data_IF_370677139716
#
_entry.id   IF_370677139716
#
_cell.length_a   1.000
_cell.length_b   1.000
_cell.length_c   1.000
_cell.angle_alpha   90.00
_cell.angle_beta   90.00
_cell.angle_gamma   90.00
#
_symmetry.space_group_name_H-M   'P 1'
#
loop_
_entity.id
_entity.type
_entity.pdbx_description
1 polymer ?
#
# COMPACT_ATOMS: atom_id res chain seq x y z
N UNK A 1 22.49 -2.69 15.12
CA UNK A 1 20.96 -2.64 15.07
C UNK A 1 20.49 -1.83 14.60
N UNK A 2 19.33 -1.67 14.50
CA UNK A 2 18.30 -0.93 12.98
C UNK A 2 17.83 -0.21 13.71
N UNK A 3 17.34 1.54 13.16
CA UNK A 3 17.00 2.38 13.74
C UNK A 3 16.08 3.35 12.77
N UNK A 4 14.80 3.17 12.46
CA UNK A 4 13.76 4.53 11.52
C UNK A 4 14.00 5.67 12.37
N UNK A 5 14.28 6.07 10.96
CA UNK A 5 14.04 7.95 10.58
C UNK A 5 12.76 8.79 11.91
N UNK A 6 12.65 9.26 12.61
CA UNK A 6 11.88 10.25 13.16
C UNK A 6 12.12 11.94 12.48
N UNK A 7 12.96 12.53 12.26
CA UNK A 7 12.96 13.50 11.26
C UNK A 7 13.81 13.77 9.93
N UNK A 8 13.53 14.52 9.14
CA UNK A 8 14.28 14.59 8.05
C UNK A 8 15.45 15.18 8.59
N UNK A 9 16.77 15.13 7.75
CA UNK A 9 18.15 15.79 7.92
C UNK A 9 18.63 15.75 6.78
N UNK A 10 19.21 17.26 5.93
CA UNK A 10 19.31 17.93 4.81
C UNK A 10 21.32 17.80 5.19
N UNK A 11 22.01 16.75 4.17
CA UNK A 11 23.67 17.01 4.44
C UNK A 11 24.15 18.30 4.65
N UNK A 12 24.94 19.20 5.30
CA UNK A 12 25.35 20.39 5.27
C UNK A 12 27.05 19.79 5.24
N UNK A 13 27.73 18.84 5.38
CA UNK A 13 28.97 18.41 5.19
C UNK A 13 28.69 17.59 4.35
N UNK A 14 29.83 16.86 3.32
CA UNK A 14 30.02 15.94 2.65
C UNK A 14 30.25 14.44 3.18
N UNK A 15 30.20 14.41 4.61
CA UNK A 15 30.46 13.50 5.19
C UNK A 15 29.00 12.59 5.92
N UNK A 16 28.20 14.11 5.71
CA UNK A 16 26.75 13.77 6.58
C UNK A 16 25.98 12.90 5.44
N UNK A 17 25.08 12.06 6.54
CA UNK A 17 23.85 10.94 5.57
C UNK A 17 22.43 11.88 5.62
N UNK A 18 21.99 11.87 4.55
CA UNK A 18 20.90 12.19 4.38
C UNK A 18 19.70 11.54 5.26
N UNK A 19 18.56 12.25 5.81
CA UNK A 19 17.66 11.59 6.73
C UNK A 19 16.70 11.48 5.78
N UNK A 20 15.42 10.68 5.83
CA UNK A 20 14.23 10.81 5.13
C UNK A 20 13.01 10.05 6.08
N UNK A 21 12.20 10.93 6.36
CA UNK A 21 11.03 10.16 7.19
C UNK A 21 10.63 9.18 6.22
N UNK A 22 10.93 7.27 6.96
CA UNK A 22 10.36 6.33 6.13
C UNK A 22 11.28 5.44 6.31
N UNK A 23 12.70 5.91 5.82
CA UNK A 23 13.91 4.86 6.00
C UNK A 23 13.98 4.40 7.26
N UNK A 24 14.87 3.69 7.32
CA UNK A 24 15.89 2.69 8.27
C UNK A 24 17.28 2.91 7.90
N UNK A 25 18.20 3.26 9.55
CA UNK A 25 19.24 3.22 9.29
C UNK A 25 19.85 2.02 9.97
N UNK A 26 21.00 1.58 9.45
CA UNK A 26 21.68 0.28 10.20
C UNK A 26 22.96 1.38 11.09
N UNK A 27 22.76 1.09 12.09
CA UNK A 27 23.87 1.44 13.10
C UNK A 27 24.54 0.24 13.66
N UNK A 28 26.29 0.36 13.36
CA UNK A 28 26.84 -0.60 14.77
C UNK A 28 26.74 -0.02 15.87
N UNK A 29 26.78 -1.51 17.00
CA UNK A 29 26.92 -1.05 18.21
C UNK A 29 28.10 -0.58 18.92
N UNK A 30 29.54 -0.14 17.56
CA UNK A 30 30.31 0.27 17.91
C UNK A 30 30.07 2.09 17.73
N UNK A 31 29.26 2.23 16.37
CA UNK A 31 29.27 3.62 16.29
C UNK A 31 28.33 4.33 17.45
N UNK A 32 27.49 3.25 18.19
CA UNK A 32 26.27 3.73 19.10
C UNK A 32 27.63 4.17 20.37
N UNK A 33 28.36 3.19 20.87
CA UNK A 33 29.52 3.54 22.11
C UNK A 33 30.95 4.79 22.16
N UNK A 34 30.85 4.70 20.78
CA UNK A 34 31.74 6.27 20.09
C UNK A 34 31.86 7.49 19.91
N UNK A 35 30.27 7.87 19.79
CA UNK A 35 30.03 8.85 19.43
C UNK A 35 30.40 9.84 20.88
N UNK A 36 30.86 11.04 20.74
CA UNK A 36 31.00 11.92 21.76
C UNK A 36 30.28 13.17 21.83
N UNK A 37 29.93 13.67 20.46
CA UNK A 37 28.84 14.94 20.12
C UNK A 37 27.74 14.47 19.49
N UNK A 38 27.41 13.64 19.72
CA UNK A 38 25.85 12.26 19.12
C UNK A 38 25.56 12.41 17.98
N UNK A 39 26.72 12.33 16.86
CA UNK A 39 27.05 12.35 15.90
C UNK A 39 27.16 10.88 15.51
N UNK A 40 26.65 9.80 14.82
CA UNK A 40 26.54 8.69 14.87
C UNK A 40 26.93 8.24 12.99
N UNK A 41 28.05 7.08 12.83
CA UNK A 41 27.78 6.65 11.66
C UNK A 41 26.69 5.55 11.64
N UNK A 42 26.48 5.73 10.19
CA UNK A 42 25.26 5.22 9.98
C UNK A 42 25.22 4.85 8.34
N UNK A 43 24.24 3.37 7.92
CA UNK A 43 24.01 3.44 6.79
C UNK A 43 22.86 2.71 6.55
N UNK A 44 21.81 3.89 5.54
CA UNK A 44 20.70 4.25 4.97
C UNK A 44 20.50 2.72 3.96
N UNK A 45 19.29 2.31 4.59
CA UNK A 45 18.44 1.10 3.59
C UNK A 45 18.16 1.63 2.74
N UNK A 46 17.65 2.94 2.64
CA UNK A 46 17.07 3.44 0.82
C UNK A 46 17.63 3.54 0.23
N UNK A 47 18.68 4.47 0.44
CA UNK A 47 19.83 4.14 -0.25
C UNK A 47 20.98 3.69 -0.51
N UNK A 48 21.75 2.85 0.56
CA UNK A 48 22.55 2.05 0.34
C UNK A 48 23.82 2.61 1.25
N UNK A 49 23.78 4.31 1.11
CA UNK A 49 24.51 4.94 1.47
C UNK A 49 25.17 4.98 2.93
N UNK A 50 26.51 5.52 3.55
CA UNK A 50 27.29 5.41 4.59
C UNK A 50 27.42 7.40 5.12
N UNK A 51 27.26 7.70 6.11
CA UNK A 51 27.82 8.60 6.58
C UNK A 51 27.13 9.16 8.00
N UNK A 52 27.14 10.42 8.46
CA UNK A 52 27.44 10.56 10.08
C UNK A 52 25.81 10.98 9.00
N UNK A 53 25.20 10.73 10.98
CA UNK A 53 23.85 11.32 11.11
C UNK A 53 23.17 11.70 12.79
N UNK A 54 22.83 12.86 13.18
CA UNK A 54 22.52 12.97 14.60
C UNK A 54 21.56 11.74 15.10
N UNK A 55 21.90 11.01 15.99
CA UNK A 55 21.60 10.04 16.69
C UNK A 55 19.88 10.54 17.37
N UNK A 56 20.10 11.30 17.79
CA UNK A 56 18.51 11.74 18.12
C UNK A 56 17.49 11.89 17.12
N UNK A 57 17.86 12.02 16.13
CA UNK A 57 16.96 11.51 14.75
C UNK A 57 16.31 10.26 15.00
N UNK A 58 16.90 9.22 15.14
CA UNK A 58 16.26 7.99 15.12
C UNK A 58 16.10 7.35 16.29
N UNK A 59 15.10 6.22 16.09
CA UNK A 59 14.57 5.24 17.12
C UNK A 59 14.91 3.81 17.23
N UNK A 60 15.52 3.57 18.01
CA UNK A 60 15.77 1.70 17.94
C UNK A 60 14.17 0.77 17.71
N UNK A 61 14.35 -0.07 16.53
CA UNK A 61 13.50 -0.76 16.29
C UNK A 61 13.75 -2.27 17.33
N UNK A 62 12.43 -2.58 17.39
CA UNK A 62 12.42 -4.09 17.85
C UNK A 62 12.95 -4.68 16.54
N UNK A 63 13.65 -6.00 17.64
CA UNK A 63 14.49 -6.97 16.16
C UNK A 63 13.56 -7.75 15.37
N UNK A 64 12.25 -8.00 15.61
CA UNK A 64 11.24 -8.19 14.99
C UNK A 64 10.53 -8.00 13.99
N UNK A 65 10.86 -6.78 14.08
CA UNK A 65 10.58 -5.59 13.15
C UNK A 65 11.57 -5.22 12.02
N UNK A 66 12.57 -5.51 11.53
CA UNK A 66 13.74 -5.25 11.14
C UNK A 66 14.03 -6.71 10.35
N UNK A 67 14.45 -6.75 9.43
CA UNK A 67 15.30 -7.94 9.14
C UNK A 67 16.29 -7.62 8.75
N UNK A 68 17.57 -8.95 9.88
CA UNK A 68 18.75 -8.49 9.87
C UNK A 68 19.25 -8.62 9.06
N UNK A 69 20.67 -7.85 8.57
CA UNK A 69 21.30 -7.35 7.02
C UNK A 69 22.20 -8.49 7.26
N UNK A 70 22.42 -9.60 6.70
CA UNK A 70 23.34 -10.78 6.38
C UNK A 70 24.72 -10.15 6.40
N UNK A 71 24.71 -9.84 5.06
CA UNK A 71 25.75 -9.60 4.05
C UNK A 71 25.36 -8.01 3.12
N UNK A 72 26.40 -7.54 2.91
CA UNK A 72 26.04 -5.98 2.19
C UNK A 72 27.26 -6.52 0.79
N UNK A 73 26.66 -6.41 -0.57
CA UNK A 73 27.59 -6.86 -1.84
C UNK A 73 27.47 -5.44 -2.65
N UNK A 74 28.86 -5.05 -2.92
CA UNK A 74 29.14 -4.46 -3.58
C UNK A 74 28.87 -4.23 -5.28
N UNK A 75 27.82 -4.17 -5.64
CA UNK A 75 27.56 -4.22 -7.12
C UNK A 75 28.47 -3.67 -8.27
N UNK A 76 28.74 -2.44 -7.64
CA UNK A 76 29.49 -1.77 -8.84
C UNK A 76 30.52 -0.82 -8.11
N UNK A 77 32.02 -0.50 -8.53
CA UNK A 77 33.02 0.30 -7.69
C UNK A 77 32.64 1.87 -8.32
N UNK A 78 32.18 2.45 -7.63
CA UNK A 78 32.52 3.75 -7.60
C UNK A 78 33.98 4.67 -7.74
N UNK A 79 34.12 4.64 -9.31
CA UNK A 79 35.64 5.24 -9.36
C UNK A 79 36.50 6.18 -8.49
N UNK A 80 37.36 5.41 -7.85
CA UNK A 80 38.15 6.26 -6.59
C UNK A 80 37.83 7.64 -7.07
N UNK A 81 37.58 8.77 -6.28
CA UNK A 81 37.77 9.86 -6.55
C UNK A 81 39.58 10.26 -6.13
N UNK A 82 40.44 10.24 -7.37
CA UNK A 82 41.66 10.63 -7.10
C UNK A 82 41.94 11.27 -6.28
N UNK A 83 42.44 10.86 -4.91
CA UNK A 83 43.38 11.95 -3.75
C UNK A 83 44.36 12.50 -4.67
N UNK A 84 44.26 13.53 -4.99
CA UNK A 84 45.01 14.63 -5.40
C UNK A 84 46.18 15.00 -3.98
N UNK A 85 47.68 13.91 -3.94
CA UNK A 85 47.99 14.13 -3.18
C UNK A 85 48.55 15.81 -2.82
N UNK A 86 47.90 16.58 -1.66
CA UNK A 86 49.28 17.63 -1.58
C UNK A 86 50.80 17.48 -1.48
N UNK A 87 51.42 17.78 -2.15
CA UNK A 87 52.90 18.03 -1.89
C UNK A 87 53.27 19.06 -1.35
N UNK A 88 54.12 18.83 0.06
CA UNK A 88 54.72 19.91 1.18
C UNK A 88 55.83 20.57 0.19
N UNK A 89 55.80 21.96 -0.06
CA UNK A 89 56.88 23.10 -1.06
C UNK A 89 56.62 24.08 -0.60
N UNK A 90 57.65 24.93 0.12
CA UNK A 90 57.76 26.22 0.32
C UNK A 90 57.13 27.15 -0.32
N UNK A 91 56.68 28.55 0.59
CA UNK A 91 56.37 29.25 0.15
C UNK A 91 57.03 30.46 -1.16
N UNK A 92 55.96 31.51 -1.11
CA UNK A 92 56.26 33.16 -1.34
C UNK A 92 54.71 33.54 -1.98
N UNK A 93 54.76 34.74 -1.04
CA UNK A 93 53.67 35.99 -1.29
C UNK A 93 53.02 35.99 -2.90
N UNK A 94 51.89 36.50 -2.54
CA UNK A 94 50.98 37.27 -3.52
C UNK A 94 49.47 37.74 -3.46
N UNK A 95 48.93 38.37 -2.41
CA UNK A 95 47.72 39.37 -2.38
C UNK A 95 46.66 39.22 -3.30
N UNK A 96 45.54 39.20 -2.70
CA UNK A 96 44.35 39.64 -3.25
C UNK A 96 44.21 40.98 -3.16
N UNK A 97 43.65 41.35 -4.42
CA UNK A 97 41.87 41.97 -4.01
C UNK A 97 40.84 41.75 -5.46
N UNK A 98 39.42 41.41 -5.28
CA UNK A 98 38.52 41.68 -4.82
C UNK A 98 38.33 42.51 -6.04
N UNK A 99 36.16 42.53 -5.99
CA UNK A 99 35.32 43.41 -6.75
C UNK A 99 34.85 42.96 -7.82
N UNK A 100 33.66 42.94 -8.41
CA UNK A 100 32.32 43.27 -8.14
C UNK A 100 31.11 43.01 -9.53
N UNK A 101 29.82 42.72 -9.08
CA UNK A 101 28.76 43.11 -9.77
C UNK A 101 28.65 42.65 -11.30
N UNK A 102 27.49 41.91 -11.76
CA UNK A 102 26.79 42.45 -13.00
C UNK A 102 26.35 41.20 -13.48
N UNK A 103 24.90 40.24 -13.75
CA UNK A 103 23.70 40.61 -13.73
C UNK A 103 23.08 40.62 -15.50
N UNK A 104 22.28 40.16 -15.76
CA UNK A 104 21.15 39.86 -16.37
C UNK A 104 21.43 39.23 -17.75
N UNK A 105 20.68 37.98 -18.18
CA UNK A 105 19.51 38.41 -18.80
C UNK A 105 19.64 38.54 -20.70
N UNK A 106 19.54 37.67 -21.28
CA UNK A 106 18.41 37.35 -22.69
C UNK A 106 18.46 36.73 -23.69
N UNK A 107 17.61 35.89 -23.94
CA UNK A 107 16.93 34.77 -25.40
C UNK A 107 17.33 35.23 -26.56
N UNK A 108 17.93 33.91 -27.23
CA UNK A 108 17.23 33.38 -28.01
C UNK A 108 17.94 34.36 -29.48
N UNK A 109 18.19 33.97 -31.11
CA UNK A 109 17.71 32.82 -31.69
C UNK A 109 18.49 31.36 -32.08
N UNK A 110 17.49 30.75 -32.82
CA UNK A 110 18.05 29.35 -33.37
C UNK A 110 18.36 29.56 -35.20
N UNK A 111 19.75 28.79 -35.48
CA UNK A 111 19.87 28.99 -37.04
C UNK A 111 19.92 27.47 -37.49
N UNK A 112 18.75 26.76 -38.17
CA UNK A 112 19.06 25.72 -39.16
C UNK A 112 20.20 25.13 -39.94
N UNK A 113 21.09 24.17 -39.50
CA UNK A 113 21.72 23.91 -40.79
C UNK A 113 21.81 22.17 -41.01
N UNK A 114 21.15 21.36 -41.81
CA UNK A 114 21.04 20.54 -42.84
C UNK A 114 21.97 19.47 -42.81
N UNK A 115 22.02 18.09 -42.49
CA UNK A 115 22.56 17.21 -43.01
C UNK A 115 24.02 16.64 -43.18
N UNK A 116 24.50 15.80 -42.36
CA UNK A 116 24.79 14.61 -42.74
C UNK A 116 25.73 13.69 -42.36
N UNK A 117 25.83 12.69 -41.88
CA UNK A 117 26.87 11.11 -41.11
C UNK A 117 26.20 10.24 -40.48
N UNK A 118 25.84 9.60 -39.87
CA UNK A 118 26.02 8.58 -39.22
C UNK A 118 27.32 7.90 -38.25
N UNK A 119 27.68 8.35 -37.53
CA UNK A 119 28.74 7.67 -36.71
C UNK A 119 28.14 7.30 -35.67
N UNK A 120 28.13 5.76 -35.10
CA UNK A 120 27.39 4.63 -34.15
C UNK A 120 28.13 5.28 -32.88
N UNK A 121 27.22 5.16 -31.56
CA UNK A 121 27.38 5.17 -30.61
C UNK A 121 27.81 3.72 -29.70
N UNK A 122 28.68 3.73 -28.67
CA UNK A 122 29.59 2.79 -28.29
C UNK A 122 28.16 1.53 -27.90
N UNK A 123 28.02 0.20 -28.27
CA UNK A 123 26.83 -0.73 -27.34
C UNK A 123 27.77 -1.16 -25.71
N UNK A 124 27.05 -0.30 -24.88
CA UNK A 124 27.25 -0.81 -23.72
C UNK A 124 26.32 -1.90 -22.80
N UNK A 125 25.95 -2.58 -23.23
CA UNK A 125 25.92 -4.02 -23.00
C UNK A 125 26.10 -5.36 -23.55
N UNK A 126 27.68 -5.31 -23.44
CA UNK A 126 28.00 -6.44 -23.86
C UNK A 126 27.75 -8.18 -23.41
N UNK A 127 27.99 -8.96 -23.85
CA UNK A 127 27.29 -10.36 -23.85
C UNK A 127 28.09 -11.41 -22.52
N UNK A 128 29.07 -10.84 -21.64
CA UNK A 128 29.47 -11.33 -20.86
C UNK A 128 28.83 -11.24 -19.71
N UNK A 129 28.02 -10.02 -19.27
CA UNK A 129 27.13 -10.21 -17.88
C UNK A 129 25.77 -11.46 -18.10
N UNK A 130 25.81 -12.38 -19.35
CA UNK A 130 24.54 -13.00 -19.14
C UNK A 130 25.70 -14.22 -18.58
N UNK A 131 26.61 -14.83 -18.83
CA UNK A 131 27.53 -16.07 -18.43
C UNK A 131 27.91 -15.89 -16.76
N UNK A 132 28.24 -14.77 -16.56
CA UNK A 132 27.94 -14.80 -15.07
C UNK A 132 26.95 -15.17 -13.85
N UNK A 133 25.91 -15.00 -14.34
CA UNK A 133 24.81 -15.04 -13.93
C UNK A 133 24.65 -16.82 -13.86
N UNK A 134 24.81 -17.50 -15.40
CA UNK A 134 24.37 -18.78 -15.65
C UNK A 134 25.39 -19.76 -14.84
N UNK A 135 26.47 -19.10 -14.93
CA UNK A 135 27.57 -20.07 -14.13
C UNK A 135 27.21 -20.72 -12.59
N UNK A 136 26.53 -18.98 -11.50
CA UNK A 136 26.28 -19.50 -10.42
C UNK A 136 25.30 -20.37 -10.78
N UNK A 137 24.12 -20.49 -11.57
CA UNK A 137 22.81 -21.39 -10.83
C UNK A 137 23.32 -22.83 -11.52
N UNK A 138 24.35 -23.42 -12.09
CA UNK A 138 24.98 -24.14 -12.66
C UNK A 138 26.05 -25.34 -12.18
N UNK A 139 26.10 -25.16 -10.94
CA UNK A 139 27.35 -25.35 -9.66
C UNK A 139 26.64 -26.38 -8.76
N UNK A 140 26.83 -27.61 -9.65
CA UNK A 140 25.76 -28.66 -8.76
C UNK A 140 26.46 -28.80 -7.52
N UNK A 141 27.56 -28.32 -6.76
CA UNK A 141 28.51 -28.98 -5.90
C UNK A 141 27.73 -28.49 -4.49
N UNK A 142 26.68 -27.63 -3.82
CA UNK A 142 25.53 -26.75 -2.69
C UNK A 142 24.66 -27.31 -2.49
N UNK A 143 24.24 -28.57 -3.79
CA UNK A 143 22.74 -28.83 -3.14
C UNK A 143 22.67 -29.77 -2.49
N UNK A 144 23.00 -29.87 -1.03
CA UNK A 144 22.94 -31.31 -0.06
C UNK A 144 22.72 -30.99 1.11
N UNK A 145 21.88 -29.69 1.28
CA UNK A 145 21.59 -29.42 2.44
C UNK A 145 19.93 -28.86 2.90
N UNK A 146 19.26 -29.65 2.05
CA UNK A 146 17.84 -29.10 2.03
C UNK A 146 16.83 -30.03 1.64
N UNK A 147 17.45 -31.43 2.22
CA UNK A 147 16.43 -32.61 1.81
C UNK A 147 16.71 -33.61 2.61
N UNK A 148 15.82 -33.89 3.88
CA UNK A 148 15.44 -34.90 4.68
C UNK A 148 14.23 -34.80 5.32
N UNK A 149 13.48 -35.38 4.88
CA UNK A 149 11.85 -35.55 5.40
C UNK A 149 11.21 -34.68 5.62
N UNK A 150 10.26 -34.22 3.93
CA UNK A 150 9.13 -34.44 4.29
C UNK A 150 7.69 -35.53 4.25
N UNK A 151 7.15 -36.53 5.05
CA UNK A 151 6.52 -37.72 5.12
C UNK A 151 5.59 -37.06 3.67
N UNK A 152 5.25 -37.87 2.77
CA UNK A 152 4.49 -37.85 1.70
C UNK A 152 3.50 -38.93 2.38
N UNK A 153 2.80 -38.93 3.10
CA UNK A 153 1.39 -39.06 3.98
C UNK A 153 0.54 -38.08 4.25
N UNK A 154 0.60 -37.36 4.16
CA UNK A 154 -0.81 -36.26 4.14
C UNK A 154 -1.73 -36.58 3.07
N UNK A 155 -2.45 -37.76 3.34
CA UNK A 155 -3.70 -37.36 2.80
C UNK A 155 -4.92 -36.24 3.20
N UNK A 156 -4.80 -35.61 2.10
CA UNK A 156 -5.78 -34.73 1.96
C UNK A 156 -6.89 -35.24 2.48
N UNK A 157 -7.39 -34.68 4.25
CA UNK A 157 -8.60 -34.45 4.37
C UNK A 157 -9.71 -34.47 3.77
N UNK A 158 -11.10 -35.56 2.94
CA UNK A 158 -12.15 -34.72 2.80
C UNK A 158 -12.70 -34.34 3.95
N UNK A 159 -12.97 -33.20 3.36
CA UNK A 159 -13.61 -32.20 4.65
C UNK A 159 -15.10 -32.31 4.61
N UNK A 160 -15.08 -33.70 5.28
CA UNK A 160 -16.55 -33.56 5.55
C UNK A 160 -16.68 -33.42 7.15
N UNK A 161 -17.36 -31.93 7.53
CA UNK A 161 -17.47 -31.42 8.67
C UNK A 161 -16.40 -30.05 8.82
N UNK A 162 -16.45 -29.74 7.92
CA UNK A 162 -15.92 -27.94 8.28
C UNK A 162 -16.50 -27.20 8.05
N UNK A 163 -17.11 -26.22 9.28
CA UNK A 163 -18.10 -25.08 9.51
C UNK A 163 -18.00 -24.21 8.73
N UNK A 164 -18.84 -23.26 7.89
CA UNK A 164 -18.79 -22.15 7.21
C UNK A 164 -17.80 -20.79 8.04
N UNK A 165 -17.03 -20.20 6.43
CA UNK A 165 -16.16 -19.13 7.26
C UNK A 165 -16.74 -18.11 6.64
N UNK A 166 -16.71 -16.51 7.28
CA UNK A 166 -16.81 -15.53 6.86
C UNK A 166 -15.38 -14.49 6.80
N UNK A 167 -15.18 -14.39 5.45
CA UNK A 167 -13.92 -13.43 5.10
C UNK A 167 -14.21 -12.39 5.46
N UNK A 168 -13.68 -11.15 6.13
CA UNK A 168 -13.77 -9.94 6.19
C UNK A 168 -12.97 -8.93 5.46
N UNK A 169 -12.87 -8.27 4.92
CA UNK A 169 -11.62 -7.23 4.04
C UNK A 169 -11.78 -5.91 4.25
N UNK A 170 -10.84 -5.00 4.27
CA UNK A 170 -10.72 -3.70 4.11
C UNK A 170 -10.61 -3.68 2.21
N UNK A 171 -11.29 -2.41 2.03
CA UNK A 171 -10.87 -2.21 0.55
C UNK A 171 -9.31 -2.31 0.19
N UNK A 172 -9.26 -1.70 -1.08
CA UNK A 172 -7.77 -1.36 -1.74
C UNK A 172 -7.18 -0.03 -1.42
N UNK A 173 -5.90 0.17 -1.74
CA UNK A 173 -5.26 1.67 -1.83
C UNK A 173 -6.09 2.71 -2.78
N UNK A 174 -6.33 3.63 -2.36
CA UNK A 174 -7.43 4.61 -2.65
C UNK A 174 -6.50 5.97 -3.39
N UNK A 175 -7.40 6.82 -4.26
CA UNK A 175 -6.71 7.64 -4.63
C UNK A 175 -6.38 8.98 -4.14
N UNK A 176 -7.11 9.34 -3.26
CA UNK A 176 -7.50 10.23 -2.67
C UNK A 176 -5.64 10.05 -1.21
N UNK A 177 -6.02 9.13 -0.54
CA UNK A 177 -4.91 8.95 0.20
C UNK A 177 -3.63 8.69 -0.55
N UNK A 178 -3.41 8.42 -1.76
CA UNK A 178 -2.28 8.67 -2.68
C UNK A 178 -1.69 9.62 -3.40
N UNK A 179 -2.95 10.31 -3.66
CA UNK A 179 -2.55 12.06 -4.19
C UNK A 179 -2.86 13.36 -3.74
N UNK A 180 -3.26 12.91 -2.34
CA UNK A 180 -4.02 14.01 -1.67
C UNK A 180 -5.51 14.75 -2.46
N UNK A 181 -5.08 16.16 -2.65
CA UNK A 181 -6.17 16.88 -3.54
C UNK A 181 -6.05 17.06 -4.58
N UNK A 182 -6.60 15.53 -4.89
CA UNK A 182 -6.86 14.66 -6.94
C UNK A 182 -7.39 15.56 -7.08
N UNK A 183 -8.86 16.32 -6.65
CA UNK A 183 -10.04 16.48 -7.57
C UNK A 183 -9.30 17.70 -8.70
N UNK A 184 -8.68 19.08 -8.29
CA UNK A 184 -7.94 20.14 -9.42
C UNK A 184 -7.60 19.36 -10.12
N UNK A 185 -6.84 18.36 -10.05
CA UNK A 185 -5.34 17.75 -10.38
C UNK A 185 -6.29 17.23 -11.92
N UNK A 186 -7.27 16.28 -11.26
CA UNK A 186 -7.62 15.26 -12.74
C UNK A 186 -8.79 16.10 -13.30
N UNK A 187 -9.54 16.97 -12.59
CA UNK A 187 -10.89 17.17 -13.08
C UNK A 187 -10.80 18.36 -13.98
N UNK A 188 -11.20 19.20 -15.44
CA UNK A 188 -11.84 20.49 -15.55
C UNK A 188 -12.91 20.95 -15.09
N UNK A 189 -12.77 22.29 -15.39
CA UNK A 189 -13.97 22.89 -14.78
C UNK A 189 -15.86 22.71 -15.63
N UNK A 190 -15.71 22.00 -16.86
CA UNK A 190 -16.67 20.78 -16.79
C UNK A 190 -16.89 19.53 -16.10
N UNK A 191 -16.16 19.12 -15.41
CA UNK A 191 -16.19 17.79 -14.46
C UNK A 191 -15.51 16.62 -15.42
N UNK A 192 -15.18 17.06 -16.62
CA UNK A 192 -14.46 15.95 -17.04
C UNK A 192 -12.79 15.52 -16.48
N UNK A 193 -12.70 13.98 -16.63
CA UNK A 193 -11.77 13.39 -15.69
C UNK A 193 -10.92 13.14 -16.75
N UNK A 194 -9.27 13.54 -16.05
CA UNK A 194 -8.72 13.56 -17.22
C UNK A 194 -7.17 12.40 -16.45
N UNK A 195 -6.89 11.38 -16.85
CA UNK A 195 -5.82 10.73 -15.65
C UNK A 195 -4.69 11.67 -15.67
N UNK A 196 -3.87 11.74 -14.55
CA UNK A 196 -2.61 12.63 -14.20
C UNK A 196 -1.13 11.67 -14.14
N UNK A 197 -1.76 10.77 -13.40
CA UNK A 197 -1.10 9.51 -13.01
C UNK A 197 -0.98 8.07 -13.57
N UNK A 198 -0.45 6.88 -13.56
CA UNK A 198 -0.66 6.05 -14.36
C UNK A 198 -1.00 4.99 -12.85
N UNK A 199 -0.94 5.28 -12.26
CA UNK A 199 -1.67 4.79 -10.94
C UNK A 199 -2.98 5.08 -10.37
N UNK A 200 -3.67 6.25 -10.85
CA UNK A 200 -5.27 6.41 -11.49
C UNK A 200 -4.92 5.80 -12.05
N UNK A 201 -7.35 5.19 -12.24
CA UNK A 201 -8.15 4.91 -13.17
C UNK A 201 -7.55 5.28 -14.37
N UNK A 202 -7.95 4.38 -15.31
CA UNK A 202 -8.02 4.96 -16.51
C UNK A 202 -9.26 5.91 -17.47
N UNK A 203 -10.06 5.64 -16.39
CA UNK A 203 -11.73 6.39 -16.60
C UNK A 203 -12.47 6.11 -14.86
N UNK A 204 -13.44 7.31 -15.08
CA UNK A 204 -14.38 7.28 -14.45
C UNK A 204 -15.86 7.18 -14.76
N UNK A 205 -16.50 6.37 -13.85
CA UNK A 205 -17.97 6.31 -13.89
C UNK A 205 -18.36 7.62 -14.17
N UNK A 206 -19.71 7.78 -14.89
CA UNK A 206 -20.57 8.78 -14.91
C UNK A 206 -21.51 8.48 -13.61
N UNK A 207 -21.74 9.95 -12.85
CA UNK A 207 -22.28 9.66 -12.11
C UNK A 207 -22.56 11.17 -11.78
N UNK A 208 -24.11 11.38 -11.05
CA UNK A 208 -25.14 12.63 -11.13
C UNK A 208 -23.90 13.72 -10.49
N UNK A 209 -23.63 13.80 -9.15
CA UNK A 209 -22.54 15.29 -9.09
C UNK A 209 -21.30 14.70 -9.04
N UNK A 210 -20.72 14.63 -10.07
CA UNK A 210 -19.36 14.34 -10.31
C UNK A 210 -17.91 14.75 -9.43
N UNK A 211 -18.10 16.62 -9.13
CA UNK A 211 -16.98 16.91 -8.45
C UNK A 211 -16.98 16.39 -6.84
N UNK A 212 -18.06 16.61 -6.66
CA UNK A 212 -18.45 16.13 -4.95
C UNK A 212 -18.28 14.75 -4.73
N UNK A 213 -18.93 14.22 -5.45
CA UNK A 213 -18.89 13.14 -5.64
C UNK A 213 -17.69 11.97 -5.27
N UNK A 214 -16.93 12.09 -6.30
CA UNK A 214 -15.78 11.77 -6.24
C UNK A 214 -14.68 12.58 -5.28
N UNK A 215 -14.88 13.76 -4.68
CA UNK A 215 -14.64 14.44 -3.61
C UNK A 215 -14.96 13.70 -2.18
N UNK A 216 -15.49 12.81 -1.94
CA UNK A 216 -16.14 12.21 -0.91
C UNK A 216 -16.33 10.69 -1.32
N UNK A 217 -16.12 10.26 -2.17
CA UNK A 217 -16.46 8.55 -3.00
C UNK A 217 -15.28 8.43 -3.61
N UNK A 218 -13.77 8.58 -3.26
CA UNK A 218 -12.95 8.16 -3.74
C UNK A 218 -12.72 7.01 -4.28
N UNK A 219 -12.45 6.78 -5.44
CA UNK A 219 -11.95 5.33 -6.48
C UNK A 219 -10.66 4.51 -5.70
N UNK A 220 -10.47 3.40 -6.10
CA UNK A 220 -9.22 2.78 -5.87
C UNK A 220 -7.88 3.34 -7.07
N UNK A 221 -6.58 3.42 -6.50
CA UNK A 221 -5.78 3.32 -7.47
C UNK A 221 -5.59 1.85 -8.63
N UNK A 222 -5.07 1.56 -9.16
CA UNK A 222 -4.64 0.92 -10.13
C UNK A 222 -3.82 -0.51 -8.92
N UNK A 223 -2.84 -0.11 -8.12
CA UNK A 223 -2.38 -0.94 -7.60
C UNK A 223 -3.46 -1.28 -6.51
N UNK A 224 -4.29 -0.69 -5.85
CA UNK A 224 -5.26 -0.79 -5.39
C UNK A 224 -6.54 -2.03 -5.84
N UNK A 225 -7.02 -1.45 -7.10
CA UNK A 225 -7.22 -2.83 -7.89
C UNK A 225 -6.60 -4.48 -7.82
N UNK A 226 -5.30 -4.01 -8.14
CA UNK A 226 -4.20 -4.92 -8.35
C UNK A 226 -4.22 -5.93 -7.26
N UNK A 227 -3.94 -5.14 -5.50
CA UNK A 227 -4.27 -5.73 -4.46
C UNK A 227 -4.97 -6.66 -4.48
N UNK A 228 -6.44 -6.33 -4.35
CA UNK A 228 -7.82 -7.31 -4.45
C UNK A 228 -7.33 -7.98 -5.22
N UNK A 229 -7.42 -8.25 -6.64
CA UNK A 229 -6.81 -9.19 -7.78
C UNK A 229 -5.99 -10.05 -6.85
N UNK A 230 -4.86 -9.77 -6.27
CA UNK A 230 -3.77 -10.80 -6.07
C UNK A 230 -3.95 -11.73 -4.86
N UNK A 231 -5.27 -10.95 -3.63
CA UNK A 231 -6.17 -11.61 -2.75
C UNK A 231 -7.17 -12.81 -3.61
N UNK A 232 -7.90 -12.16 -4.22
CA UNK A 232 -8.62 -13.33 -5.33
C UNK A 232 -8.11 -14.99 -5.23
N UNK A 233 -6.78 -14.12 -6.63
CA UNK A 233 -6.03 -15.12 -7.00
C UNK A 233 -5.56 -16.42 -5.61
N UNK A 234 -5.29 -15.83 -4.87
CA UNK A 234 -4.51 -16.53 -3.52
C UNK A 234 -5.84 -17.11 -2.77
N UNK A 235 -7.12 -17.38 -2.81
CA UNK A 235 -8.20 -17.47 -2.30
C UNK A 235 -8.39 -18.55 -2.83
N UNK A 236 -8.63 -18.37 -4.50
CA UNK A 236 -8.75 -19.37 -5.55
C UNK A 236 -7.95 -20.71 -5.19
N UNK A 237 -6.78 -19.61 -5.67
CA UNK A 237 -5.32 -21.05 -5.10
C UNK A 237 -5.47 -22.07 -4.12
N UNK A 238 -6.38 -21.37 -3.18
CA UNK A 238 -6.26 -22.34 -1.64
C UNK A 238 -7.56 -22.55 -1.76
N UNK A 239 -8.32 -22.50 -2.92
CA UNK A 239 -9.82 -23.48 -2.99
C UNK A 239 -10.88 -22.80 -2.21
N UNK A 240 -11.05 -21.92 -1.95
CA UNK A 240 -12.14 -20.93 -0.88
C UNK A 240 -13.06 -20.89 -2.27
N UNK A 241 -14.36 -20.73 -2.38
CA UNK A 241 -15.74 -20.69 -3.15
C UNK A 241 -16.43 -20.08 -2.44
N UNK A 242 -17.30 -18.64 -2.46
CA UNK A 242 -17.87 -17.43 -2.40
C UNK A 242 -19.60 -18.15 -2.66
N UNK A 243 -20.26 -18.21 -1.77
CA UNK A 243 -21.60 -18.92 -1.66
C UNK A 243 -22.50 -17.13 -1.81
N UNK A 244 -21.68 -15.92 -1.12
CA UNK A 244 -22.41 -14.51 -1.16
C UNK A 244 -21.28 -13.87 -1.07
N UNK A 245 -21.54 -12.37 -1.68
CA UNK A 245 -20.42 -11.49 -1.29
C UNK A 245 -21.05 -10.22 -0.96
N UNK A 246 -20.50 -8.92 0.00
CA UNK A 246 -21.38 -8.43 0.66
C UNK A 246 -20.13 -7.04 0.40
N UNK A 247 -20.64 -5.92 -0.23
CA UNK A 247 -19.72 -4.64 0.17
C UNK A 247 -20.69 -3.78 0.59
N UNK A 248 -19.79 -3.05 1.26
CA UNK A 248 -20.11 -1.44 2.05
C UNK A 248 -20.20 -0.49 0.16
N UNK A 249 -20.86 0.24 0.42
CA UNK A 249 -21.92 0.84 -0.55
C UNK A 249 -20.35 1.68 -1.58
N UNK A 250 -19.47 2.55 -0.27
CA UNK A 250 -18.41 3.06 -1.20
C UNK A 250 -17.73 2.89 -2.29
N UNK A 251 -17.14 3.36 -3.15
CA UNK A 251 -16.76 3.06 -4.68
C UNK A 251 -15.99 1.90 -4.40
N UNK A 252 -14.68 2.21 -3.34
CA UNK A 252 -13.59 1.56 -3.34
C UNK A 252 -13.64 0.23 -2.50
N UNK A 253 -14.60 -0.02 -1.98
CA UNK A 253 -15.17 -1.28 -1.30
C UNK A 253 -15.74 -2.05 -2.53
N UNK A 254 -16.79 -1.44 -3.61
CA UNK A 254 -17.48 -2.24 -4.63
C UNK A 254 -16.29 -3.09 -5.85
N UNK A 255 -15.03 -2.07 -5.91
CA UNK A 255 -14.24 -2.22 -6.39
C UNK A 255 -13.33 -2.92 -6.16
N UNK A 256 -12.77 -3.40 -4.70
CA UNK A 256 -12.38 -4.38 -4.20
C UNK A 256 -12.98 -5.50 -4.07
N UNK A 257 -14.15 -5.86 -3.84
CA UNK A 257 -14.72 -7.18 -4.20
C UNK A 257 -14.76 -7.57 -5.65
N UNK A 258 -15.21 -6.32 -6.49
CA UNK A 258 -15.21 -7.06 -7.81
C UNK A 258 -13.30 -7.50 -8.43
N UNK A 259 -12.32 -7.03 -7.97
CA UNK A 259 -11.00 -7.46 -8.06
C UNK A 259 -10.68 -8.79 -7.23
N UNK A 260 -11.30 -8.82 -5.90
CA UNK A 260 -11.53 -10.33 -5.63
C UNK A 260 -12.09 -11.28 -6.31
N UNK A 261 -13.23 -11.07 -6.99
CA UNK A 261 -14.03 -12.05 -7.93
C UNK A 261 -13.61 -12.38 -9.32
N UNK A 262 -12.80 -11.09 -9.65
CA UNK A 262 -11.58 -11.22 -11.33
C UNK A 262 -10.65 -12.36 -10.78
N UNK A 263 -9.78 -11.63 -9.39
CA UNK A 263 -8.52 -13.06 -8.76
C UNK A 263 -9.51 -14.17 -9.00
N UNK A 264 -10.40 -14.68 -8.28
CA UNK A 264 -11.44 -15.50 -8.48
C UNK A 264 -12.19 -16.27 -9.53
N UNK A 265 -11.85 -15.69 -10.38
CA UNK A 265 -12.92 -16.11 -11.76
C UNK A 265 -14.57 -16.12 -11.76
N UNK A 266 -14.86 -15.27 -10.56
CA UNK A 266 -16.12 -15.17 -9.99
C UNK A 266 -17.03 -14.16 -10.81
N UNK A 267 -16.04 -13.13 -10.97
CA UNK A 267 -17.11 -11.78 -11.12
C UNK A 267 -18.09 -11.52 -12.02
N UNK A 268 -18.29 -12.53 -13.09
CA UNK A 268 -19.68 -12.61 -13.87
C UNK A 268 -20.83 -13.35 -12.99
N UNK A 269 -20.07 -14.30 -12.62
CA UNK A 269 -21.06 -15.32 -12.06
C UNK A 269 -21.72 -14.54 -10.40
N UNK A 270 -21.01 -14.33 -9.37
CA UNK A 270 -20.93 -13.96 -8.38
C UNK A 270 -20.87 -12.66 -8.13
N UNK A 271 -22.52 -11.53 -7.76
CA UNK A 271 -23.24 -10.69 -8.22
C UNK A 271 -22.89 -10.13 -6.25
N UNK A 272 -22.62 -8.66 -6.25
CA UNK A 272 -22.31 -8.19 -5.16
C UNK A 272 -23.61 -7.55 -4.22
N UNK A 273 -23.32 -7.91 -3.41
CA UNK A 273 -24.69 -7.72 -2.28
C UNK A 273 -24.16 -5.74 -1.80
N UNK A 274 -25.00 -5.20 -1.99
CA UNK A 274 -24.83 -3.55 -1.84
C UNK A 274 -25.47 -3.40 -0.38
N UNK A 275 -24.88 -3.47 1.05
CA UNK A 275 -25.11 -3.17 2.14
C UNK A 275 -24.33 -1.91 2.93
N UNK A 276 -25.67 -1.07 3.00
CA UNK A 276 -24.70 0.38 3.56
C UNK A 276 -24.80 0.81 4.70
N UNK A 277 -25.34 -0.65 5.41
CA UNK A 277 -24.79 -0.93 7.12
C UNK A 277 -23.19 -1.25 7.38
N UNK A 278 -22.70 -1.54 6.21
CA UNK A 278 -21.52 -1.69 6.14
C UNK A 278 -20.55 -0.67 6.18
N UNK A 279 -21.00 0.73 5.49
CA UNK A 279 -20.32 1.92 5.74
C UNK A 279 -19.45 2.65 7.22
N UNK A 280 -18.26 3.09 7.27
CA UNK A 280 -17.65 3.32 7.93
C UNK A 280 -18.22 4.30 8.90
N UNK A 281 -17.84 4.74 10.10
CA UNK A 281 -18.37 4.71 11.58
C UNK A 281 -18.80 5.99 11.12
N UNK A 282 -19.98 6.75 11.08
CA UNK A 282 -20.27 8.06 10.58
C UNK A 282 -19.85 9.39 11.46
N UNK A 283 -19.78 8.86 12.82
CA UNK A 283 -18.98 9.92 13.87
C UNK A 283 -18.37 10.25 13.24
N UNK A 284 -17.09 10.08 12.03
CA UNK A 284 -16.61 10.58 11.41
C UNK A 284 -16.38 11.75 10.52
N UNK A 285 -18.07 12.05 10.05
CA UNK A 285 -18.37 12.55 8.63
C UNK A 285 -19.37 13.52 10.16
N UNK A 286 -19.57 13.52 10.91
CA UNK A 286 -20.74 14.23 11.62
C UNK A 286 -20.02 15.97 12.02
N UNK A 287 -18.95 16.26 11.80
CA UNK A 287 -18.24 17.44 12.12
C UNK A 287 -18.31 18.00 10.64
N UNK A 288 -18.52 17.49 9.65
CA UNK A 288 -18.25 18.65 8.73
C UNK A 288 -19.53 18.95 7.82
N UNK A 289 -20.79 19.13 8.80
CA UNK A 289 -22.06 19.89 8.56
C UNK A 289 -22.53 19.28 7.12
N UNK A 290 -22.31 18.60 6.45
CA UNK A 290 -22.30 18.22 5.21
C UNK A 290 -23.08 16.48 5.28
N UNK A 291 -24.33 16.40 4.47
CA UNK A 291 -24.94 14.88 4.32
C UNK A 291 -24.01 13.75 3.86
N UNK A 292 -24.43 12.86 4.21
CA UNK A 292 -23.42 10.99 3.75
C UNK A 292 -22.69 11.21 2.28
N UNK A 293 -21.72 11.10 2.39
CA UNK A 293 -21.00 10.35 1.06
C UNK A 293 -22.19 10.13 0.02
N UNK A 294 -22.58 10.93 -0.60
CA UNK A 294 -23.34 10.07 -2.08
C UNK A 294 -22.42 9.35 -2.61
N UNK A 295 -23.26 7.88 -2.85
CA UNK A 295 -22.57 6.44 -3.20
C UNK A 295 -23.29 6.94 -4.98
N UNK A 296 -22.28 6.01 -5.61
CA UNK A 296 -22.55 5.58 -7.30
C UNK A 296 -24.34 4.84 -6.66
N UNK A 297 -25.49 4.83 -7.35
CA UNK A 297 -26.30 4.63 -7.41
C UNK A 297 -26.34 2.33 -7.71
N UNK A 298 -27.01 1.93 -7.40
CA UNK A 298 -27.14 0.44 -8.19
C UNK A 298 -26.91 0.49 -9.55
N UNK A 299 -27.43 1.31 -10.05
CA UNK A 299 -27.52 1.93 -11.73
C UNK A 299 -26.43 2.27 -12.47
N UNK A 300 -25.66 3.39 -11.86
CA UNK A 300 -24.36 3.32 -12.20
C UNK A 300 -23.28 3.00 -12.45
N UNK A 301 -23.73 1.64 -10.95
CA UNK A 301 -22.84 0.81 -10.79
C UNK A 301 -22.54 -0.28 -12.27
N UNK A 302 -23.98 -0.38 -11.98
CA UNK A 302 -24.06 -1.75 -13.45
C UNK A 302 -23.63 -1.25 -14.72
N UNK A 303 -24.13 0.22 -15.34
CA UNK A 303 -23.61 0.73 -16.37
C UNK A 303 -22.74 0.78 -16.20
N UNK A 304 -21.61 0.70 -15.39
CA UNK A 304 -20.30 1.06 -15.24
C UNK A 304 -19.44 -0.48 -15.47
N UNK A 305 -20.33 -1.49 -15.19
CA UNK A 305 -20.01 -3.14 -15.59
C UNK A 305 -19.66 -3.60 -14.37
N UNK A 306 -20.06 -3.35 -13.17
CA UNK A 306 -19.85 -3.71 -12.08
C UNK A 306 -21.22 -4.71 -11.86
N UNK A 307 -20.78 -6.25 -11.67
CA UNK A 307 -21.71 -7.41 -11.04
C UNK A 307 -22.67 -6.86 -9.96
N UNK A 308 -23.56 -6.10 -9.73
CA UNK A 308 -24.07 -5.87 -8.39
C UNK A 308 -25.40 -6.51 -8.68
N UNK A 309 -25.83 -7.21 -7.74
CA UNK A 309 -27.25 -8.34 -6.97
C UNK A 309 -28.65 -7.26 -7.37
N UNK A 310 -29.21 -7.84 -8.57
CA UNK A 310 -30.07 -6.53 -8.94
C UNK A 310 -31.42 -6.49 -7.70
N UNK A 311 -31.83 -7.55 -6.99
CA UNK A 311 -32.66 -8.23 -6.21
C UNK A 311 -32.33 -8.13 -4.47
N UNK A 312 -31.06 -7.37 -4.08
CA UNK A 312 -30.82 -7.81 -2.86
C UNK A 312 -31.41 -6.65 -1.89
N UNK A 313 -32.03 -6.73 -0.69
CA UNK A 313 -32.60 -5.72 -0.11
C UNK A 313 -31.32 -5.60 1.58
N UNK A 314 -30.76 -4.35 1.39
CA UNK A 314 -30.32 -4.35 2.56
C UNK A 314 -30.66 -4.38 4.00
N UNK A 315 -30.08 -4.84 4.95
CA UNK A 315 -30.50 -5.17 6.20
C UNK A 315 -30.50 -3.34 6.88
N UNK A 316 -29.94 -3.27 6.92
CA UNK A 316 -29.71 -1.32 6.94
C UNK A 316 -29.82 -0.71 5.34
N UNK A 317 -30.99 -0.41 4.92
CA UNK A 317 -31.28 0.78 4.23
C UNK A 317 -30.65 1.84 3.67
N UNK A 318 -30.38 2.53 2.98
CA UNK A 318 -29.42 3.85 3.21
C UNK A 318 -30.35 5.49 4.05
N UNK A 319 -31.64 5.06 3.45
CA UNK A 319 -32.59 5.80 4.66
C UNK A 319 -32.47 6.27 6.01
N UNK A 320 -32.36 4.45 6.36
CA UNK A 320 -32.41 4.07 8.17
C UNK A 320 -31.02 4.71 8.59
N UNK A 321 -29.72 4.53 7.98
CA UNK A 321 -28.43 4.73 7.88
C UNK A 321 -27.76 6.14 8.01
N UNK A 322 -29.12 7.14 7.01
CA UNK A 322 -29.00 8.53 7.83
C UNK A 322 -29.50 8.90 8.91
N UNK A 323 -30.26 8.25 9.62
CA UNK A 323 -30.67 8.63 10.72
C UNK A 323 -29.59 8.64 11.91
N UNK A 324 -28.88 7.66 11.94
CA UNK A 324 -27.23 7.48 12.22
C UNK A 324 -26.45 8.10 12.33
N UNK A 325 -26.49 9.42 11.72
CA UNK A 325 -25.14 10.59 12.35
C UNK A 325 -24.53 10.61 13.42
N UNK A 326 -25.24 10.69 14.47
CA UNK A 326 -24.76 11.31 15.46
C UNK A 326 -24.40 9.45 16.35
N UNK A 327 -24.20 8.61 15.56
CA UNK A 327 -23.57 7.00 16.18
C UNK A 327 -22.52 6.83 16.89
N UNK A 328 -22.74 6.23 18.35
CA UNK A 328 -22.07 6.01 19.43
C UNK A 328 -20.84 4.98 18.60
N UNK A 329 -19.63 4.58 19.40
CA UNK A 329 -19.03 3.26 18.37
C UNK A 329 -19.72 2.21 19.00
N UNK A 330 -20.42 1.69 20.32
CA UNK A 330 -20.97 0.89 20.55
C UNK A 330 -22.23 0.48 19.54
N UNK A 331 -23.06 1.71 19.07
CA UNK A 331 -24.37 1.76 18.07
C UNK A 331 -23.81 1.36 16.76
N UNK A 332 -22.28 1.72 16.12
CA UNK A 332 -21.48 1.36 15.23
C UNK A 332 -21.02 -0.27 15.21
N UNK A 333 -20.70 -0.99 16.44
CA UNK A 333 -20.53 -2.13 16.44
C UNK A 333 -21.50 -2.85 17.02
N UNK A 334 -23.12 -2.36 16.66
CA UNK A 334 -24.30 -3.13 16.99
C UNK A 334 -24.67 -3.27 15.52
N UNK A 335 -24.50 -2.37 14.87
CA UNK A 335 -25.37 -2.29 13.32
C UNK A 335 -24.31 -3.67 12.63
N UNK A 336 -22.95 -3.69 12.61
CA UNK A 336 -22.30 -4.48 12.25
C UNK A 336 -22.84 -5.97 12.37
N UNK A 337 -22.97 -6.09 13.75
CA UNK A 337 -23.46 -7.66 14.17
C UNK A 337 -24.09 -7.75 13.54
N UNK A 338 -25.50 -6.88 13.84
CA UNK A 338 -26.82 -7.53 13.43
C UNK A 338 -26.93 -7.95 12.33
N UNK A 339 -26.16 -7.21 10.97
CA UNK A 339 -25.99 -7.26 9.98
C UNK A 339 -25.36 -8.64 9.50
N UNK A 340 -24.42 -8.98 10.17
CA UNK A 340 -23.19 -9.89 10.16
C UNK A 340 -24.18 -11.48 10.77
N UNK A 341 -24.68 -11.61 12.00
CA UNK A 341 -25.62 -12.48 12.52
C UNK A 341 -27.26 -12.75 11.31
N UNK A 342 -27.33 -11.76 10.66
CA UNK A 342 -28.50 -11.88 9.59
C UNK A 342 -27.81 -12.40 8.42
N UNK A 343 -27.21 -11.95 8.06
CA UNK A 343 -26.28 -12.72 6.82
C UNK A 343 -26.03 -14.56 7.32
N UNK A 344 -25.42 -14.49 8.32
CA UNK A 344 -24.90 -15.90 8.86
C UNK A 344 -26.31 -16.81 8.99
N UNK A 345 -27.53 -16.14 9.44
CA UNK A 345 -28.90 -17.28 9.39
C UNK A 345 -29.16 -17.01 7.88
N UNK A 346 -28.86 -16.84 6.81
CA UNK A 346 -29.52 -16.51 5.67
C UNK A 346 -28.50 -17.78 4.68
N UNK A 347 -27.51 -17.66 5.22
CA UNK A 347 -26.17 -18.49 4.26
C UNK A 347 -26.07 -19.77 4.98
N UNK A 348 -25.58 -20.27 4.04
CA UNK A 348 -24.60 -21.92 4.76
C UNK A 348 -23.29 -22.08 4.19
N UNK A 349 -22.95 -20.97 3.14
CA UNK A 349 -21.10 -21.66 2.59
C UNK A 349 -20.39 -19.92 2.70
N UNK A 350 -19.05 -20.02 2.59
CA UNK A 350 -18.24 -19.14 2.82
C UNK A 350 -18.98 -17.80 2.09
N UNK A 351 -18.69 -16.69 3.17
CA UNK A 351 -19.42 -15.35 2.73
C UNK A 351 -17.75 -14.43 2.53
N UNK A 352 -18.14 -13.12 1.91
CA UNK A 352 -17.07 -12.51 1.63
C UNK A 352 -17.62 -11.06 1.74
N UNK A 353 -17.35 -10.28 2.87
CA UNK A 353 -17.39 -9.08 3.26
C UNK A 353 -16.35 -7.81 3.89
N UNK A 354 -16.83 -7.44 2.19
CA UNK A 354 -16.02 -5.71 1.78
C UNK A 354 -16.12 -4.79 2.46
N UNK A 355 -15.44 -4.31 2.85
CA UNK A 355 -15.72 -2.49 3.84
C UNK A 355 -14.17 -1.86 4.14
N UNK A 356 -14.30 -1.43 5.19
CA UNK A 356 -13.64 -0.81 5.97
C UNK A 356 -12.58 -1.55 6.64
N UNK A 357 -11.26 -0.65 7.38
CA UNK A 357 -10.37 -1.13 8.39
C UNK A 357 -11.37 -1.33 9.23
N UNK A 358 -12.35 -0.86 10.21
CA UNK A 358 -12.91 -1.57 11.19
C UNK A 358 -14.07 -2.38 11.07
N UNK A 359 -14.09 -2.36 9.71
CA UNK A 359 -15.59 -3.54 9.70
C UNK A 359 -14.84 -4.74 10.09
N UNK A 360 -13.53 -5.10 9.58
CA UNK A 360 -12.52 -6.56 9.67
C UNK A 360 -13.37 -6.97 11.69
N UNK A 361 -13.03 -5.81 12.37
CA UNK A 361 -13.30 -6.26 13.88
C UNK A 361 -14.90 -5.99 14.11
N UNK A 362 -15.42 -4.77 13.99
CA UNK A 362 -16.89 -5.07 14.04
C UNK A 362 -17.85 -5.86 13.24
N UNK A 363 -17.07 -6.95 12.11
CA UNK A 363 -18.42 -7.71 11.77
C UNK A 363 -17.81 -9.20 12.52
N UNK A 364 -16.71 -9.42 13.60
CA UNK A 364 -16.16 -10.27 13.85
C UNK A 364 -15.83 -10.55 15.56
N UNK A 365 -15.36 -9.50 16.26
CA UNK A 365 -15.47 -9.41 17.76
C UNK A 365 -16.56 -10.28 18.03
N UNK A 366 -18.10 -9.74 18.19
CA UNK A 366 -18.93 -9.80 19.00
C UNK A 366 -19.91 -11.69 18.46
N UNK A 367 -19.73 -11.37 17.05
CA UNK A 367 -19.96 -13.24 16.79
C UNK A 367 -18.76 -14.14 17.43
N UNK A 368 -17.89 -13.79 17.59
CA UNK A 368 -16.70 -14.57 18.06
C UNK A 368 -16.72 -14.57 19.84
N UNK A 369 -17.85 -13.69 20.52
CA UNK A 369 -17.78 -13.25 21.63
C UNK A 369 -16.90 -12.76 22.34
N UNK A 370 -16.32 -11.88 21.65
CA UNK A 370 -15.39 -10.67 22.34
C UNK A 370 -16.48 -9.49 22.34
N UNK A 371 -16.46 -8.45 23.23
CA UNK A 371 -17.24 -7.30 23.34
C UNK A 371 -16.56 -6.34 22.37
N UNK A 372 -17.05 -5.38 22.26
CA UNK A 372 -16.62 -4.34 20.98
C UNK A 372 -15.70 -3.56 21.99
N UNK A 373 -14.63 -2.95 20.85
CA UNK A 373 -13.30 -2.22 21.75
C UNK A 373 -13.73 -0.61 22.05
N UNK A 374 -13.14 -0.07 22.87
CA UNK A 374 -12.74 1.07 23.26
C UNK A 374 -12.49 2.13 22.18
N UNK A 375 -12.15 3.28 22.43
CA UNK A 375 -11.92 3.83 21.45
C UNK A 375 -10.37 4.01 21.46
N UNK A 376 -9.76 3.59 22.23
CA UNK A 376 -8.27 3.88 22.42
C UNK A 376 -7.57 2.66 22.13
N UNK A 377 -8.78 1.56 22.30
CA UNK A 377 -8.28 0.12 21.09
C UNK A 377 -8.12 0.41 19.60
N UNK A 378 -9.38 0.77 19.38
CA UNK A 378 -9.87 1.12 17.75
C UNK A 378 -8.55 1.70 17.57
N UNK A 379 -8.13 2.67 18.12
CA UNK A 379 -6.74 3.71 17.35
C UNK A 379 -5.92 3.03 17.40
N UNK A 380 -5.23 2.34 18.15
CA UNK A 380 -3.88 1.23 18.19
C UNK A 380 -4.66 0.32 16.72
N UNK A 381 -5.61 -0.35 16.76
CA UNK A 381 -5.92 -0.99 15.78
C UNK A 381 -6.18 -0.81 14.66
N UNK A 382 -6.51 0.44 14.24
CA UNK A 382 -6.18 1.18 12.83
C UNK A 382 -4.66 1.42 12.19
N UNK A 383 -4.06 1.35 12.91
CA UNK A 383 -2.35 1.67 12.85
C UNK A 383 -2.05 0.34 12.41
N UNK A 384 -2.38 -0.94 12.45
CA UNK A 384 -2.24 -2.03 11.97
C UNK A 384 -3.21 -2.48 11.22
N UNK A 385 -4.34 -2.34 10.44
CA UNK A 385 -5.36 -2.65 9.29
C UNK A 385 -4.87 -2.24 8.38
N UNK A 386 -3.89 -2.70 7.40
CA UNK A 386 -3.47 -2.13 6.27
C UNK A 386 -4.74 -2.31 4.86
N UNK A 387 -4.42 -1.93 3.55
CA UNK A 387 -5.63 -2.12 2.54
C UNK A 387 -5.42 -3.51 2.16
N UNK A 388 -6.71 -4.19 1.55
CA UNK A 388 -6.54 -5.45 1.68
C UNK A 388 -6.56 -6.58 2.76
N UNK A 389 -6.38 -6.08 4.02
CA UNK A 389 -6.05 -6.82 4.99
C UNK A 389 -7.76 -7.97 4.90
N UNK A 390 -7.09 -9.03 5.54
CA UNK A 390 -8.22 -9.82 5.14
C UNK A 390 -8.09 -10.36 6.76
N UNK A 391 -9.56 -10.73 7.22
CA UNK A 391 -9.47 -11.74 8.28
C UNK A 391 -10.54 -13.02 8.20
N UNK A 392 -10.67 -13.75 8.86
CA UNK A 392 -11.28 -15.10 8.91
C UNK A 392 -12.25 -15.49 10.23
N UNK A 393 -13.52 -15.36 10.58
CA UNK A 393 -14.12 -16.08 10.99
C UNK A 393 -14.31 -17.23 10.67
N UNK A 394 -14.42 -18.45 11.60
CA UNK A 394 -14.97 -19.90 10.83
C UNK A 394 -15.66 -20.24 12.06
N UNK A 395 -16.68 -21.15 11.45
CA UNK A 395 -17.97 -21.88 12.92
C UNK A 395 -17.07 -23.14 13.15
N UNK A 396 -17.36 -23.32 14.21
CA UNK A 396 -16.52 -24.76 15.26
C UNK A 396 -18.30 -25.16 15.96
N UNK A 397 -18.30 -26.29 15.52
CA UNK A 397 -19.83 -26.79 15.71
C UNK A 397 -20.55 -26.13 15.50
N UNK A 398 -21.77 -26.08 16.31
CA UNK A 398 -23.32 -25.72 15.87
C UNK A 398 -23.16 -24.24 16.03
N UNK A 399 -22.71 -23.86 17.01
CA UNK A 399 -22.77 -22.23 17.35
C UNK A 399 -21.50 -21.41 18.08
N UNK A 400 -20.22 -22.04 18.05
CA UNK A 400 -19.43 -21.31 18.55
C UNK A 400 -18.47 -20.36 17.09
N UNK A 401 -18.03 -19.11 17.18
CA UNK A 401 -16.87 -19.12 15.95
C UNK A 401 -15.91 -18.29 16.65
N UNK A 402 -14.58 -18.51 15.67
CA UNK A 402 -13.63 -18.07 15.98
C UNK A 402 -12.56 -17.61 15.10
N UNK A 403 -12.06 -16.96 15.42
CA UNK A 403 -10.87 -15.86 14.14
C UNK A 403 -9.98 -17.28 13.90
N UNK A 404 -9.65 -17.37 12.73
CA UNK A 404 -8.68 -18.46 12.42
C UNK A 404 -7.62 -17.66 11.18
N UNK A 405 -6.57 -18.01 10.81
CA UNK A 405 -5.97 -17.68 10.04
C UNK A 405 -6.58 -18.01 8.53
N UNK A 406 -6.16 -16.97 8.01
CA UNK A 406 -7.31 -16.95 6.37
C UNK A 406 -5.96 -17.76 5.60
N UNK A 407 -6.86 -18.57 4.69
CA UNK A 407 -6.46 -19.79 3.71
C UNK A 407 -5.62 -19.08 2.49
N UNK A 408 -4.76 -17.74 2.46
CA UNK A 408 -4.20 -17.47 1.45
C UNK A 408 -3.15 -15.87 1.87
N UNK A 409 -1.85 -16.06 1.75
CA UNK A 409 -0.99 -15.14 2.68
C UNK A 409 -1.39 -13.82 1.90
N UNK A 410 -0.54 -12.49 2.96
CA UNK A 410 -1.29 -11.32 2.84
C UNK A 410 -0.37 -10.69 1.66
N UNK A 411 -0.70 -9.35 1.15
CA UNK A 411 0.05 -8.39 0.15
C UNK A 411 0.91 -7.68 0.88
N UNK A 412 2.10 -7.41 0.74
CA UNK A 412 3.09 -6.43 0.86
C UNK A 412 3.81 -5.59 -0.25
N UNK A 413 3.98 -4.64 0.28
CA UNK A 413 4.56 -3.60 -1.42
C UNK A 413 5.38 -2.23 -0.50
N UNK A 414 6.08 -1.84 -1.04
CA UNK A 414 6.68 -0.36 -0.92
C UNK A 414 5.78 0.44 -2.11
N UNK A 415 6.17 1.77 -1.12
CA UNK A 415 5.62 2.74 -1.77
C UNK A 415 6.75 3.02 -3.33
N UNK A 416 5.91 3.39 -4.86
CA UNK A 416 6.96 3.77 -5.44
C UNK A 416 6.52 5.08 -5.96
N UNK A 417 7.46 6.33 -5.89
CA UNK A 417 7.13 7.81 -5.72
C UNK A 417 7.05 8.39 -6.92
N UNK A 418 6.87 9.45 -7.54
CA UNK A 418 6.24 9.87 -8.24
C UNK A 418 7.81 10.84 -9.15
N UNK A 419 8.08 10.17 -9.97
CA UNK A 419 9.31 11.26 -10.95
C UNK A 419 9.02 12.14 -11.76
N UNK A 420 9.73 13.50 -11.46
CA UNK A 420 9.95 14.40 -12.56
C UNK A 420 10.80 14.34 -13.19
N UNK A 421 10.63 14.28 -14.82
CA UNK A 421 11.82 14.24 -15.46
C UNK A 421 12.73 15.25 -15.61
N UNK A 422 11.83 16.53 -15.22
CA UNK A 422 12.67 17.84 -15.60
C UNK A 422 13.62 17.77 -14.14
N UNK A 423 13.56 17.18 -13.29
CA UNK A 423 14.68 17.45 -12.90
C UNK A 423 16.47 17.08 -13.22
N UNK A 424 16.15 16.04 -14.23
CA UNK A 424 17.00 15.79 -15.81
C UNK A 424 17.43 16.89 -16.49
N UNK A 425 16.53 17.77 -16.45
CA UNK A 425 16.71 18.95 -17.88
C UNK A 425 17.56 20.48 -17.75
N UNK A 426 17.34 20.64 -15.95
CA UNK A 426 18.20 22.36 -15.74
C UNK A 426 17.42 23.23 -15.81
#
# INVERSE_FOLDING_TARGET
MVNKILYPHTPREPDELELMIGDYIYLSSDALQNSSDGWVEGISWLTGMNGFLPENYTERTAESDAWTMHRTVQLCKCPAVVDVAMDDGEASNGKIPDQQDNSSESTAPIEEVSGTKEDSLPDLYGADGSKTFQQLVNNPSHVSILSETVDKSAKKPEVSGRGRRIFVMRHGERVDFTFGSWIPYCFDELGNYTRRDLNMPKTLPRRKNVILGWQKDSPLTNVGVYQAKLIGEGLREAGVNFTEVYASPSYRCVQTATGVLEGMNLRDSQPINLEPGFFEWLAWHAHSGENVVEWCSRQELTDAGYNIAPDYQAHIPIDQLHNHYTETLEEFYGRNDSITREIVKKTSGDILIVGHAITLDACTRDLCGKKPRMSTGLAKLMQKVFYCSLIVAEQVGETEWKVTEPPCYPVTHTNNQRFDWKTLSG
#
